data_IF_407744456969
#
_entry.id   IF_407744456969
#
_cell.length_a   1.000
_cell.length_b   1.000
_cell.length_c   1.000
_cell.angle_alpha   90.00
_cell.angle_beta   90.00
_cell.angle_gamma   90.00
#
_symmetry.space_group_name_H-M   'P 1'
#
loop_
_entity.id
_entity.type
_entity.pdbx_description
1 polymer ?
#
# COMPACT_ATOMS: atom_id res chain seq x y z
N UNK A 1 -36.90 -12.65 15.09
CA UNK A 1 -35.64 -13.67 14.74
C UNK A 1 -34.80 -12.82 14.56
N UNK A 2 -33.64 -12.56 15.47
CA UNK A 2 -32.60 -11.90 14.55
C UNK A 2 -31.61 -12.80 13.95
N UNK A 3 -31.66 -12.80 12.49
CA UNK A 3 -30.08 -12.96 11.93
C UNK A 3 -29.04 -12.89 12.26
N UNK A 4 -28.23 -13.51 12.74
CA UNK A 4 -26.53 -13.56 13.39
C UNK A 4 -25.97 -13.31 12.08
N UNK A 5 -25.78 -12.10 11.52
CA UNK A 5 -25.01 -12.09 10.47
C UNK A 5 -23.43 -11.86 11.58
N UNK A 6 -22.70 -13.24 11.82
CA UNK A 6 -21.53 -13.07 12.09
C UNK A 6 -20.71 -12.36 10.33
N UNK A 7 -20.44 -11.27 10.96
CA UNK A 7 -19.40 -10.27 9.89
C UNK A 7 -17.81 -11.39 10.32
N UNK A 8 -17.82 -11.80 9.21
CA UNK A 8 -16.40 -12.87 9.15
C UNK A 8 -15.48 -11.97 9.26
N UNK A 9 -14.54 -11.15 10.24
CA UNK A 9 -13.43 -10.33 9.67
C UNK A 9 -12.70 -11.16 9.18
N UNK A 10 -12.40 -11.18 7.77
CA UNK A 10 -10.80 -11.43 7.36
C UNK A 10 -9.59 -11.19 7.60
N UNK A 11 -9.17 -12.32 8.48
CA UNK A 11 -8.07 -11.63 8.95
C UNK A 11 -6.51 -11.80 8.23
N UNK A 12 -6.28 -10.83 7.88
CA UNK A 12 -5.32 -10.46 6.49
C UNK A 12 -3.92 -10.83 7.16
N UNK A 13 -3.10 -11.35 6.33
CA UNK A 13 -1.82 -11.70 7.05
C UNK A 13 -0.75 -10.73 6.76
N UNK A 14 0.23 -10.61 7.78
CA UNK A 14 1.30 -9.71 7.63
C UNK A 14 2.55 -10.11 7.58
N UNK A 15 3.72 -9.83 6.59
CA UNK A 15 4.63 -10.11 5.93
C UNK A 15 5.65 -9.05 6.42
N UNK A 16 6.93 -9.45 6.36
CA UNK A 16 8.26 -8.84 6.60
C UNK A 16 8.56 -8.97 5.20
N UNK A 17 9.04 -7.68 4.23
CA UNK A 17 9.54 -7.85 3.18
C UNK A 17 10.64 -6.96 2.51
N UNK A 18 11.75 -6.73 1.55
CA UNK A 18 12.63 -6.03 1.33
C UNK A 18 11.70 -4.65 0.58
N UNK A 19 12.44 -3.78 1.44
CA UNK A 19 11.89 -2.60 1.05
C UNK A 19 11.83 -2.29 -0.83
N UNK A 20 13.13 -2.68 -1.29
CA UNK A 20 13.61 -2.72 -2.55
C UNK A 20 12.85 -3.85 -3.42
N UNK A 21 12.21 -4.60 -3.08
CA UNK A 21 11.67 -6.10 -4.23
C UNK A 21 10.26 -5.14 -4.54
N UNK A 22 9.82 -4.05 -3.34
CA UNK A 22 8.17 -3.28 -3.99
C UNK A 22 8.34 -2.45 -5.01
N UNK A 23 7.27 -2.11 -5.95
CA UNK A 23 7.24 -1.00 -7.03
C UNK A 23 6.22 -0.41 -7.16
N UNK A 24 6.98 1.00 -6.91
CA UNK A 24 5.67 2.01 -7.14
C UNK A 24 4.84 2.68 -8.24
N UNK A 25 3.77 2.67 -8.43
CA UNK A 25 2.99 3.18 -9.92
C UNK A 25 2.54 4.76 -9.43
N UNK A 26 2.86 5.16 -8.26
CA UNK A 26 2.73 6.90 -8.37
C UNK A 26 3.63 7.73 -7.92
N UNK A 27 3.93 8.69 -8.31
CA UNK A 27 4.53 9.64 -7.36
C UNK A 27 3.66 9.99 -5.96
N UNK A 28 4.79 10.21 -5.13
CA UNK A 28 4.14 10.93 -3.71
C UNK A 28 4.26 12.40 -3.55
N UNK A 29 3.34 13.20 -2.68
CA UNK A 29 3.33 14.28 -2.69
C UNK A 29 4.29 14.52 -0.91
N UNK A 30 4.94 15.48 -1.70
CA UNK A 30 6.03 16.04 -0.65
C UNK A 30 5.49 16.13 0.65
N UNK A 31 4.55 17.27 1.14
CA UNK A 31 4.19 17.44 2.32
C UNK A 31 3.76 16.38 3.09
N UNK A 32 2.60 14.97 2.49
CA UNK A 32 2.48 14.17 3.01
C UNK A 32 3.73 12.98 3.23
N UNK A 33 4.92 12.81 2.55
CA UNK A 33 5.62 12.23 2.63
C UNK A 33 6.17 12.97 4.18
N UNK A 34 6.82 14.30 3.97
CA UNK A 34 7.18 14.23 5.58
C UNK A 34 6.52 14.00 6.50
N UNK A 35 5.01 14.37 6.67
CA UNK A 35 3.65 13.60 7.38
C UNK A 35 4.07 12.05 7.83
N UNK A 36 4.49 11.15 6.95
CA UNK A 36 4.85 10.35 6.94
C UNK A 36 6.07 9.42 7.83
N UNK A 37 7.47 10.27 7.56
CA UNK A 37 8.50 10.20 8.44
C UNK A 37 8.41 10.47 9.46
N UNK A 38 7.37 11.80 10.07
CA UNK A 38 7.40 11.82 11.46
C UNK A 38 6.65 10.71 11.97
N UNK A 39 5.78 10.78 11.87
CA UNK A 39 4.64 9.13 12.61
C UNK A 39 5.31 8.08 12.01
N UNK A 40 6.59 7.78 11.58
CA UNK A 40 6.93 7.00 11.00
C UNK A 40 8.32 6.97 12.08
N UNK A 41 8.76 7.79 12.64
CA UNK A 41 9.40 8.00 13.83
C UNK A 41 9.06 8.29 15.26
N UNK A 42 7.48 9.01 15.05
CA UNK A 42 7.35 8.91 16.47
C UNK A 42 6.83 7.56 16.84
N UNK A 43 6.29 6.79 15.62
CA UNK A 43 4.95 5.76 16.19
C UNK A 43 5.61 4.42 15.80
N UNK A 44 7.07 4.15 15.07
CA UNK A 44 7.01 2.98 14.34
C UNK A 44 6.52 2.62 13.11
N UNK A 45 6.45 1.36 12.36
CA UNK A 45 5.59 1.40 11.53
C UNK A 45 4.42 0.57 12.05
N UNK A 46 3.43 1.38 11.35
CA UNK A 46 2.22 1.45 12.26
C UNK A 46 0.71 1.05 11.41
N UNK A 47 1.06 0.88 10.41
CA UNK A 47 -0.09 0.74 9.14
C UNK A 47 1.06 -1.09 8.39
N UNK A 48 0.56 -1.87 7.44
CA UNK A 48 1.36 -2.22 6.32
C UNK A 48 1.32 -1.58 5.20
N UNK A 49 2.12 -1.67 4.45
CA UNK A 49 1.96 -1.45 2.34
C UNK A 49 1.03 -2.34 1.84
N UNK A 50 0.18 -2.14 1.18
CA UNK A 50 -0.39 -3.29 0.73
C UNK A 50 0.03 -3.34 -0.58
N UNK A 51 0.22 -4.71 -1.44
CA UNK A 51 0.83 -4.65 -2.09
C UNK A 51 0.33 -5.91 -3.12
N UNK A 52 0.30 -6.38 -4.64
CA UNK A 52 -0.19 -7.44 -5.19
C UNK A 52 0.96 -8.59 -4.99
N UNK A 53 0.20 -9.73 -4.51
CA UNK A 53 0.98 -11.03 -4.18
C UNK A 53 2.18 -11.46 -4.82
N UNK A 54 1.77 -11.45 -6.82
CA UNK A 54 2.54 -11.34 -7.24
C UNK A 54 3.66 -10.29 -8.05
N UNK A 55 3.24 -9.39 -8.09
CA UNK A 55 4.33 -8.63 -8.61
C UNK A 55 4.95 -7.25 -7.94
N UNK A 56 4.40 -7.50 -6.24
CA UNK A 56 4.98 -6.73 -5.59
C UNK A 56 4.67 -5.19 -6.20
N UNK A 57 3.80 -4.50 -6.98
CA UNK A 57 3.47 -3.67 -6.96
C UNK A 57 2.68 -3.03 -6.04
N UNK A 58 2.89 -1.65 -5.61
CA UNK A 58 2.36 -1.28 -4.18
C UNK A 58 0.83 -0.56 -4.98
N UNK A 59 -0.37 -0.96 -3.93
CA UNK A 59 -1.41 -0.64 -4.38
C UNK A 59 -2.19 0.25 -2.95
N UNK A 60 -1.39 0.27 -1.84
CA UNK A 60 -1.73 1.22 -0.95
C UNK A 60 -0.40 1.23 -0.14
N UNK A 61 0.16 3.18 -0.04
CA UNK A 61 1.29 2.84 0.84
C UNK A 61 2.57 3.91 -0.04
N UNK A 62 2.85 4.46 -0.90
CA UNK A 62 3.69 5.20 -1.40
C UNK A 62 4.45 6.00 -0.50
N UNK A 63 3.91 6.90 -0.06
CA UNK A 63 4.59 7.92 0.94
C UNK A 63 5.50 6.91 2.24
N UNK A 64 4.52 5.94 2.70
CA UNK A 64 5.12 4.74 3.69
C UNK A 64 6.46 4.54 3.11
N UNK A 65 6.33 3.55 2.07
CA UNK A 65 7.66 3.02 1.60
C UNK A 65 8.44 4.28 1.00
N UNK A 66 8.19 5.38 0.41
CA UNK A 66 9.56 6.74 0.22
C UNK A 66 9.75 7.06 1.45
N UNK A 67 8.92 7.22 2.71
CA UNK A 67 9.37 7.25 4.02
C UNK A 67 10.72 6.65 4.57
N UNK A 68 10.44 5.14 4.52
CA UNK A 68 10.38 4.01 4.74
C UNK A 68 12.57 3.61 4.37
N UNK A 69 12.26 4.32 2.78
CA UNK A 69 13.84 4.32 2.12
C UNK A 69 14.43 5.80 2.85
N UNK A 70 13.69 6.73 2.97
CA UNK A 70 14.31 8.16 3.91
C UNK A 70 14.96 7.60 5.17
N UNK A 71 14.33 7.15 5.76
CA UNK A 71 14.89 6.47 7.26
C UNK A 71 15.64 4.91 7.53
N UNK A 72 16.24 4.70 5.83
CA UNK A 72 17.41 3.72 5.87
C UNK A 72 16.65 2.59 6.44
N UNK A 73 15.20 2.00 6.54
CA UNK A 73 14.41 0.98 6.51
C UNK A 73 14.35 0.19 5.46
N UNK A 74 15.23 -1.08 5.57
CA UNK A 74 15.46 -2.06 4.36
C UNK A 74 14.57 -2.97 4.22
N UNK A 75 13.80 -3.34 5.49
CA UNK A 75 12.50 -3.74 5.75
C UNK A 75 11.19 -3.35 5.57
N UNK A 76 10.25 -3.97 5.37
CA UNK A 76 8.79 -3.12 5.62
C UNK A 76 7.82 -3.99 5.69
N UNK A 77 6.61 -4.06 6.86
CA UNK A 77 5.22 -4.78 6.94
C UNK A 77 4.71 -4.91 5.67
N UNK A 78 4.19 -5.51 5.12
CA UNK A 78 3.56 -5.90 3.81
C UNK A 78 1.87 -6.58 3.82
N UNK A 79 0.46 -6.51 3.66
CA UNK A 79 -0.10 -7.20 3.26
C UNK A 79 -0.23 -7.35 2.02
N UNK A 80 -0.49 -8.74 1.75
CA UNK A 80 -0.31 -9.22 -0.03
C UNK A 80 -1.53 -9.64 -0.07
N UNK A 81 -1.89 -8.94 -1.69
CA UNK A 81 -3.68 -9.19 -2.51
C UNK A 81 -3.48 -9.18 -3.26
N UNK A 82 -4.59 -10.85 -3.57
CA UNK A 82 -4.24 -11.31 -5.26
C UNK A 82 -4.56 -10.19 -6.01
N UNK A 83 -4.34 -9.58 -6.69
CA UNK A 83 -4.97 -7.53 -6.62
C UNK A 83 -5.47 -8.23 -8.17
N UNK A 84 -5.07 -8.77 -9.28
CA UNK A 84 -6.19 -8.97 -10.25
C UNK A 84 -7.16 -10.28 -10.58
N UNK A 85 -7.20 -11.51 -9.54
CA UNK A 85 -8.03 -12.17 -9.34
C UNK A 85 -8.91 -12.13 -7.64
N UNK A 86 -8.71 -11.19 -7.12
CA UNK A 86 -9.86 -10.74 -6.05
C UNK A 86 -10.57 -9.18 -6.46
N UNK A 87 -12.18 -9.72 -6.55
CA UNK A 87 -13.06 -9.08 -7.04
C UNK A 87 -13.36 -8.39 -5.47
N UNK A 88 -12.45 -8.82 -4.27
CA UNK A 88 -13.04 -7.91 -2.85
C UNK A 88 -12.33 -6.87 -2.83
N UNK A 89 -11.07 -6.32 -3.83
CA UNK A 89 -10.15 -5.23 -4.57
C UNK A 89 -10.59 -4.82 -5.66
N UNK A 90 -10.93 -3.29 -5.29
CA UNK A 90 -11.41 -2.54 -6.60
C UNK A 90 -10.70 -1.22 -6.52
N UNK A 91 -10.56 -0.92 -7.99
CA UNK A 91 -9.55 0.39 -8.10
C UNK A 91 -10.68 1.53 -8.94
N UNK A 92 -10.45 2.99 -8.65
CA UNK A 92 -11.27 3.59 -9.32
C UNK A 92 -10.25 4.93 -9.42
N UNK A 93 -10.70 6.40 -9.70
CA UNK A 93 -9.41 7.63 -10.11
C UNK A 93 -9.74 8.04 -9.15
N UNK A 94 -9.04 8.75 -8.79
CA UNK A 94 -9.37 10.22 -7.59
C UNK A 94 -9.78 11.22 -8.51
N UNK A 95 -10.80 11.79 -8.09
CA UNK A 95 -11.12 13.28 -8.34
C UNK A 95 -10.22 14.66 -8.98
N UNK A 96 -10.28 14.76 -10.31
CA UNK A 96 -9.00 15.54 -10.78
C UNK A 96 -7.69 15.18 -10.97
N UNK A 97 -7.43 14.04 -11.06
CA UNK A 97 -6.44 13.80 -11.20
C UNK A 97 -5.88 13.46 -12.93
N UNK A 98 -7.01 13.75 -13.90
CA UNK A 98 -6.70 13.86 -15.13
C UNK A 98 -7.20 12.59 -16.36
N UNK A 99 -7.54 11.55 -14.89
CA UNK A 99 -7.99 10.21 -15.84
C UNK A 99 -9.29 10.12 -15.53
N UNK A 100 -10.20 9.90 -16.39
CA UNK A 100 -11.47 9.54 -16.38
C UNK A 100 -12.25 7.85 -15.35
N UNK A 101 -11.14 6.80 -16.19
CA UNK A 101 -11.30 5.67 -15.38
C UNK A 101 -9.42 5.22 -15.75
N UNK A 102 -9.27 3.72 -14.88
CA UNK A 102 -7.91 3.55 -14.69
C UNK A 102 -8.42 1.65 -14.11
N UNK A 103 -7.87 0.88 -14.94
CA UNK A 103 -8.39 -0.70 -14.44
C UNK A 103 -7.17 -1.09 -13.74
N UNK A 104 -7.38 -2.27 -13.69
CA UNK A 104 -5.81 -2.98 -12.22
C UNK A 104 -4.89 -3.75 -13.33
N UNK A 105 -5.18 -3.93 -14.43
CA UNK A 105 -4.30 -4.06 -15.51
C UNK A 105 -2.80 -2.87 -15.63
N UNK A 106 -3.64 -1.81 -15.81
CA UNK A 106 -2.65 -0.67 -15.77
C UNK A 106 -2.59 -0.09 -14.93
N UNK A 107 -2.71 -0.44 -13.67
CA UNK A 107 -2.21 -0.01 -12.28
C UNK A 107 -0.86 -0.86 -12.34
N UNK A 108 -0.89 -2.34 -12.42
CA UNK A 108 0.21 -3.45 -12.28
C UNK A 108 1.08 -2.95 -13.43
N UNK A 109 0.68 -2.90 -14.74
CA UNK A 109 1.53 -2.28 -15.75
C UNK A 109 2.40 -0.89 -15.44
N UNK A 110 1.57 0.26 -15.04
CA UNK A 110 2.70 0.94 -14.65
C UNK A 110 3.53 0.76 -13.87
N UNK A 111 3.47 0.25 -12.66
CA UNK A 111 4.50 -0.75 -11.68
C UNK A 111 5.32 -1.29 -12.03
N UNK A 112 5.31 -2.10 -13.12
CA UNK A 112 6.13 -2.62 -13.43
C UNK A 112 7.39 -1.64 -14.98
N UNK A 113 6.56 -0.84 -14.98
CA UNK A 113 7.74 -0.28 -16.04
C UNK A 113 8.90 0.63 -15.29
N UNK A 114 9.02 2.00 -15.72
CA UNK A 114 9.83 3.05 -15.64
C UNK A 114 9.25 3.81 -15.00
N UNK A 115 8.13 4.15 -15.83
CA UNK A 115 7.25 5.77 -15.33
C UNK A 115 6.71 5.12 -14.28
N UNK A 116 6.07 5.91 -13.35
CA UNK A 116 5.01 6.34 -12.51
C UNK A 116 3.45 7.17 -12.62
N UNK A 117 2.83 7.03 -12.25
CA UNK A 117 1.70 8.12 -12.66
C UNK A 117 1.80 9.30 -11.60
N UNK A 118 1.70 10.56 -12.06
CA UNK A 118 1.25 11.22 -10.94
C UNK A 118 0.47 11.03 -9.82
N UNK A 119 0.85 11.77 -8.51
CA UNK A 119 0.01 11.87 -7.36
C UNK A 119 -1.13 11.48 -7.24
N UNK A 120 -2.10 10.26 -6.85
CA UNK A 120 -3.19 10.07 -6.55
C UNK A 120 -3.89 10.10 -7.81
N UNK A 121 -3.19 9.03 -8.38
CA UNK A 121 -4.07 8.74 -10.31
C UNK A 121 -5.04 7.61 -9.14
N UNK A 122 -4.73 6.15 -8.69
CA UNK A 122 -5.29 5.77 -8.25
C UNK A 122 -6.19 5.45 -6.83
N UNK A 123 -7.56 5.25 -6.97
CA UNK A 123 -7.83 4.79 -5.30
C UNK A 123 -8.58 3.45 -5.31
N UNK A 124 -7.47 2.98 -4.50
CA UNK A 124 -7.67 1.31 -3.70
C UNK A 124 -8.98 0.85 -3.35
N UNK A 125 -9.77 0.34 -3.12
CA UNK A 125 -10.71 0.10 -2.41
C UNK A 125 -10.62 -1.40 -1.27
N UNK A 126 -10.59 -1.72 -0.35
CA UNK A 126 -10.29 -2.64 0.25
C UNK A 126 -11.38 -3.42 0.87
N UNK A 127 -12.14 -4.61 0.61
CA UNK A 127 -13.28 -5.16 1.43
C UNK A 127 -12.91 -5.94 3.15
N UNK A 128 -11.33 -5.51 3.40
CA UNK A 128 -11.23 -6.36 4.51
C UNK A 128 -10.42 -4.76 5.46
N UNK A 129 -10.57 -5.14 6.74
CA UNK A 129 -9.78 -4.25 7.79
C UNK A 129 -8.49 -4.26 7.46
N UNK A 130 -7.50 -3.44 7.23
CA UNK A 130 -5.94 -3.38 7.41
C UNK A 130 -6.03 -2.99 8.63
N UNK A 131 -4.73 -4.08 9.38
CA UNK A 131 -4.25 -4.39 10.91
C UNK A 131 -3.54 -2.68 11.15
N UNK A 132 -3.87 -2.79 11.96
CA UNK A 132 -2.94 -2.07 13.39
C UNK A 132 -1.84 -2.50 13.96
N UNK A 133 -0.83 -2.16 13.51
CA UNK A 133 0.75 -2.73 13.72
C UNK A 133 1.38 -1.68 14.39
N UNK A 134 2.27 -2.07 15.26
CA UNK A 134 3.62 -1.56 15.84
C UNK A 134 4.84 -2.43 15.80
N UNK A 135 5.76 -1.86 14.32
CA UNK A 135 6.84 -2.51 14.43
C UNK A 135 7.83 -1.30 14.67
N UNK A 136 8.78 -1.32 15.08
CA UNK A 136 9.74 -0.73 15.60
C UNK A 136 10.80 -0.59 14.25
N UNK A 137 11.33 0.86 14.48
CA UNK A 137 12.20 1.15 13.31
C UNK A 137 13.40 -0.07 13.13
N UNK A 138 13.79 0.02 14.16
CA UNK A 138 15.36 -0.62 14.66
C UNK A 138 15.14 -2.25 14.36
N UNK A 139 14.16 -2.55 14.47
CA UNK A 139 14.28 -4.05 13.64
C UNK A 139 13.65 -4.09 11.98
N UNK A 140 13.43 -3.05 11.44
CA UNK A 140 13.19 -3.15 10.04
C UNK A 140 14.57 -2.14 8.98
N UNK A 141 15.94 -1.95 10.00
CA UNK A 141 17.37 -1.89 9.32
C UNK A 141 18.07 -2.98 8.94
N UNK A 142 19.02 -2.90 8.36
CA UNK A 142 19.59 -3.78 8.20
C UNK A 142 20.95 -3.76 9.73
#
# INVERSE_FOLDING_TARGET
>A
MPLNNSVIEEQVDIHIVERSSLRGHEEVIPSNLETRISKLQNKGFYKPIIVDSETLVILDGHHKWTAAGVLDLNWVPVVKVNYLSDPSVTVDVWPGCGKELINKEEVIEMGLSEDVFPPKTSRHIFEFEVPQIQVPLKSLRA
#
